data_IF_604636725152
#
_entry.id   IF_604636725152
#
_cell.length_a   1.000
_cell.length_b   1.000
_cell.length_c   1.000
_cell.angle_alpha   90.00
_cell.angle_beta   90.00
_cell.angle_gamma   90.00
#
_symmetry.space_group_name_H-M   'P 1'
#
loop_
_entity.id
_entity.type
_entity.pdbx_description
1 polymer ?
#
# COMPACT_ATOMS: atom_id res chain seq x y z
N UNK A 1 11.44 26.56 -6.19
CA UNK A 1 11.53 24.95 -6.36
C UNK A 1 10.29 24.70 -5.33
N UNK A 2 10.26 24.77 -4.06
CA UNK A 2 9.65 24.38 -2.71
C UNK A 2 8.29 24.33 -3.58
N UNK A 3 7.56 25.02 -4.14
CA UNK A 3 6.04 25.20 -4.86
C UNK A 3 5.78 23.88 -5.95
N UNK A 4 6.79 23.89 -6.68
CA UNK A 4 6.65 23.12 -7.96
C UNK A 4 6.45 21.41 -7.47
N UNK A 5 7.80 21.35 -6.38
CA UNK A 5 7.67 19.73 -5.75
C UNK A 5 6.07 19.71 -4.99
N UNK A 6 5.55 20.35 -4.40
CA UNK A 6 4.26 20.28 -3.75
C UNK A 6 3.15 20.40 -4.94
N UNK A 7 3.15 20.83 -5.56
CA UNK A 7 1.97 20.63 -6.60
C UNK A 7 2.41 19.32 -7.37
N UNK A 8 3.36 18.87 -7.94
CA UNK A 8 3.66 17.48 -8.64
C UNK A 8 3.60 16.66 -7.49
N UNK A 9 3.88 16.88 -5.87
CA UNK A 9 3.14 15.34 -4.91
C UNK A 9 1.87 15.59 -4.94
N UNK A 10 1.55 16.76 -5.18
CA UNK A 10 -0.44 16.96 -5.11
C UNK A 10 -0.98 15.86 -6.08
N UNK A 11 -0.46 15.94 -7.39
CA UNK A 11 -0.53 15.78 -8.62
C UNK A 11 -0.82 14.33 -8.69
N UNK A 12 0.75 13.30 -8.09
CA UNK A 12 0.62 12.50 -7.73
C UNK A 12 -0.44 11.29 -6.86
N UNK A 13 -0.47 11.75 -5.69
CA UNK A 13 -1.32 12.10 -4.98
C UNK A 13 -2.83 11.98 -5.69
N UNK A 14 -3.44 12.77 -6.52
CA UNK A 14 -4.60 12.92 -7.09
C UNK A 14 -4.42 11.24 -7.88
N UNK A 15 -3.88 11.42 -8.50
CA UNK A 15 -3.45 10.61 -9.74
C UNK A 15 -3.56 8.88 -9.07
N UNK A 16 -2.66 8.71 -8.04
CA UNK A 16 -2.91 7.30 -7.14
C UNK A 16 -4.39 7.15 -6.69
N UNK A 17 -4.85 8.20 -6.09
CA UNK A 17 -6.49 8.05 -5.76
C UNK A 17 -7.36 7.73 -6.37
N UNK A 18 -7.21 8.13 -7.77
CA UNK A 18 -7.94 8.39 -9.01
C UNK A 18 -8.12 6.72 -9.19
N UNK A 19 -7.14 6.25 -9.78
CA UNK A 19 -6.35 4.93 -9.77
C UNK A 19 -7.12 3.66 -8.56
N UNK A 20 -7.11 4.12 -7.55
CA UNK A 20 -7.18 2.99 -6.40
C UNK A 20 -8.88 3.16 -6.75
N UNK A 21 -9.75 4.70 -6.88
CA UNK A 21 -11.40 4.69 -6.81
C UNK A 21 -11.68 3.97 -8.27
N UNK A 22 -11.34 3.81 -9.21
CA UNK A 22 -11.39 3.41 -10.75
C UNK A 22 -11.39 1.80 -10.46
N UNK A 23 -10.46 1.06 -10.04
CA UNK A 23 -9.89 -0.25 -9.75
C UNK A 23 -11.02 -0.55 -8.78
N UNK A 24 -11.13 0.17 -7.65
CA UNK A 24 -12.29 -0.49 -6.56
C UNK A 24 -13.26 -0.59 -7.35
N UNK A 25 -13.99 0.28 -8.28
CA UNK A 25 -15.00 -0.01 -8.96
C UNK A 25 -15.54 -0.80 -9.90
N UNK A 26 -13.75 -1.21 -10.84
CA UNK A 26 -14.12 -1.90 -11.97
C UNK A 26 -14.49 -3.57 -10.99
N UNK A 27 -13.81 -3.60 -9.49
CA UNK A 27 -13.85 -5.03 -8.93
C UNK A 27 -15.85 -4.98 -8.56
N UNK A 28 -15.83 -4.00 -8.05
CA UNK A 28 -17.68 -4.05 -7.84
C UNK A 28 -18.13 -4.31 -9.05
N UNK A 29 -17.97 -3.72 -10.36
CA UNK A 29 -18.67 -3.93 -11.03
C UNK A 29 -18.37 -5.70 -11.75
N UNK A 30 -17.58 -5.93 -11.57
CA UNK A 30 -17.40 -7.52 -11.97
C UNK A 30 -17.74 -8.18 -10.98
N UNK A 31 -17.80 -8.00 -9.60
CA UNK A 31 -19.00 -8.87 -8.47
C UNK A 31 -20.55 -8.74 -8.85
N UNK A 32 -20.95 -7.16 -9.36
CA UNK A 32 -22.49 -7.64 -9.61
C UNK A 32 -22.86 -8.03 -11.34
N UNK A 33 -22.06 -8.09 -11.98
CA UNK A 33 -22.27 -8.80 -13.24
C UNK A 33 -21.62 -10.35 -12.56
N UNK A 34 -21.67 -10.92 -11.54
CA UNK A 34 -21.08 -12.10 -11.33
C UNK A 34 -20.01 -12.68 -11.96
N UNK A 35 -19.08 -11.80 -12.55
CA UNK A 35 -18.05 -12.48 -13.33
C UNK A 35 -16.54 -12.81 -12.56
N UNK A 36 -17.35 -14.21 -11.62
CA UNK A 36 -16.14 -14.74 -10.87
C UNK A 36 -14.66 -14.87 -11.67
N UNK A 37 -14.54 -15.13 -12.94
CA UNK A 37 -13.95 -15.77 -13.72
C UNK A 37 -12.92 -14.22 -13.80
N UNK A 38 -13.02 -13.52 -14.50
CA UNK A 38 -12.06 -11.75 -13.92
C UNK A 38 -11.83 -11.64 -12.41
N UNK A 39 -12.80 -11.61 -11.93
CA UNK A 39 -12.62 -11.53 -10.38
C UNK A 39 -11.59 -12.06 -9.50
N UNK A 40 -11.99 -13.25 -9.93
CA UNK A 40 -10.81 -13.81 -9.15
C UNK A 40 -9.20 -13.82 -9.30
N UNK A 41 -9.12 -13.21 -10.72
CA UNK A 41 -7.90 -13.06 -11.16
C UNK A 41 -7.96 -11.54 -10.57
N UNK A 42 -8.50 -10.53 -10.97
CA UNK A 42 -8.10 -9.43 -10.01
C UNK A 42 -7.76 -9.15 -8.77
N UNK A 43 -8.71 -10.37 -8.13
CA UNK A 43 -7.99 -10.08 -6.31
C UNK A 43 -6.55 -10.32 -6.09
N UNK A 44 -6.47 -11.79 -6.74
CA UNK A 44 -4.40 -12.62 -7.12
C UNK A 44 -3.82 -11.66 -7.54
N UNK A 45 -3.92 -10.55 -8.92
CA UNK A 45 -3.44 -9.86 -9.54
C UNK A 45 -3.05 -8.37 -8.52
N UNK A 46 -4.04 -7.78 -7.70
CA UNK A 46 -3.85 -6.88 -6.87
C UNK A 46 -2.81 -7.24 -5.69
N UNK A 47 -3.19 -8.50 -5.03
CA UNK A 47 -2.26 -8.81 -4.12
C UNK A 47 -1.06 -8.99 -4.26
N UNK A 48 -0.25 -9.45 -5.31
CA UNK A 48 0.69 -9.92 -6.02
C UNK A 48 1.10 -8.19 -6.12
N UNK A 49 0.55 -7.18 -6.62
CA UNK A 49 0.74 -5.56 -6.85
C UNK A 49 1.10 -4.82 -5.91
N UNK A 50 0.21 -5.50 -4.61
CA UNK A 50 0.72 -4.54 -3.13
C UNK A 50 1.75 -5.43 -2.17
N UNK A 51 1.93 -6.61 -2.58
CA UNK A 51 3.31 -6.84 -2.23
C UNK A 51 4.42 -6.23 -3.00
N UNK A 52 4.44 -6.20 -4.01
CA UNK A 52 5.64 -5.92 -5.13
C UNK A 52 5.45 -4.25 -4.37
N UNK A 53 4.59 -3.69 -4.67
CA UNK A 53 4.85 -1.86 -4.40
C UNK A 53 5.21 -2.03 -2.69
N UNK A 54 5.13 -2.71 -1.67
CA UNK A 54 5.97 -2.93 -0.64
C UNK A 54 6.95 -3.14 -0.19
N UNK A 55 7.77 -3.80 -0.89
CA UNK A 55 9.21 -4.17 -1.48
C UNK A 55 9.62 -3.08 -2.39
N UNK A 56 8.98 -2.02 -2.75
CA UNK A 56 9.94 -1.26 -3.86
C UNK A 56 9.89 -0.26 -3.32
N UNK A 57 8.49 0.43 -2.26
CA UNK A 57 8.95 1.59 -0.96
C UNK A 57 10.03 1.16 -0.31
N UNK A 58 10.46 0.35 0.08
CA UNK A 58 11.36 -0.19 0.75
C UNK A 58 13.14 -0.19 0.19
N UNK A 59 12.70 -0.58 -1.03
CA UNK A 59 13.97 -0.43 -1.76
C UNK A 59 14.60 1.44 -1.85
N UNK A 60 13.01 2.14 -2.43
CA UNK A 60 13.27 3.66 -2.60
C UNK A 60 13.74 4.37 -1.17
N UNK A 61 13.52 3.92 -0.19
CA UNK A 61 13.93 4.27 1.49
C UNK A 61 15.05 3.84 1.80
N UNK A 62 15.76 2.31 1.28
CA UNK A 62 16.88 2.30 1.30
C UNK A 62 17.79 2.68 0.60
N UNK A 63 17.72 3.58 -0.86
CA UNK A 63 18.41 4.01 -1.14
C UNK A 63 18.56 5.52 -1.14
N UNK A 64 17.68 6.03 0.38
CA UNK A 64 17.91 7.33 0.97
C UNK A 64 18.88 7.52 2.32
N UNK A 65 19.57 6.47 2.37
CA UNK A 65 19.51 5.97 3.96
C UNK A 65 20.38 6.47 4.68
N UNK A 66 21.34 7.76 4.47
CA UNK A 66 22.02 7.88 5.50
C UNK A 66 21.10 9.17 6.59
N UNK A 67 19.94 10.16 5.70
CA UNK A 67 18.98 11.03 6.51
C UNK A 67 17.80 10.25 6.91
N UNK A 68 17.53 9.44 6.17
CA UNK A 68 16.21 9.00 6.78
C UNK A 68 16.57 7.96 7.94
N UNK A 69 17.92 7.29 8.50
CA UNK A 69 18.09 6.37 9.45
C UNK A 69 18.30 7.41 10.58
N UNK A 70 18.78 8.46 10.76
CA UNK A 70 19.08 9.65 11.85
C UNK A 70 17.64 10.09 12.14
N UNK A 71 16.94 10.63 10.97
CA UNK A 71 15.25 11.03 11.46
C UNK A 71 14.43 9.93 11.97
N UNK A 72 14.25 8.76 12.21
CA UNK A 72 13.95 7.83 12.87
C UNK A 72 14.50 7.13 13.78
N UNK A 73 15.36 7.31 14.77
CA UNK A 73 16.28 7.54 15.44
C UNK A 73 15.64 8.41 16.51
N UNK A 74 15.98 9.68 15.90
CA UNK A 74 15.36 10.79 16.60
C UNK A 74 13.57 10.69 17.26
N UNK A 75 12.93 10.02 16.08
CA UNK A 75 11.40 9.68 16.56
C UNK A 75 11.35 8.71 17.51
N UNK A 76 12.43 7.45 17.57
CA UNK A 76 12.25 6.64 18.56
C UNK A 76 12.55 7.06 19.24
N UNK A 77 13.77 8.14 19.70
CA UNK A 77 14.01 8.37 21.25
C UNK A 77 12.68 9.71 21.93
N UNK A 78 11.61 10.28 20.39
CA UNK A 78 10.69 10.85 21.04
C UNK A 78 9.72 10.09 21.87
N UNK A 79 9.41 9.04 21.17
CA UNK A 79 8.73 7.89 21.66
C UNK A 79 8.87 7.30 23.27
N UNK A 80 10.54 6.95 23.09
CA UNK A 80 10.94 6.49 24.41
C UNK A 80 11.14 7.84 25.60
N UNK A 81 11.20 8.85 25.39
CA UNK A 81 10.75 10.06 25.98
C UNK A 81 9.49 10.39 26.44
N UNK A 82 8.59 9.49 25.66
CA UNK A 82 7.08 9.79 25.88
C UNK A 82 6.51 11.86 24.85
N UNK A 83 7.52 11.73 24.48
CA UNK A 83 6.94 13.06 23.34
C UNK A 83 6.04 12.80 22.63
N UNK A 84 5.15 14.03 22.45
CA UNK A 84 4.61 13.80 21.30
C UNK A 84 4.62 14.01 19.78
N UNK A 85 4.31 12.63 19.47
CA UNK A 85 4.88 12.29 17.79
C UNK A 85 3.88 13.31 16.84
N UNK A 86 3.98 13.73 15.48
CA UNK A 86 3.39 14.13 14.80
C UNK A 86 2.95 13.07 13.76
N UNK A 87 1.67 13.47 13.04
CA UNK A 87 1.29 12.05 12.20
C UNK A 87 2.18 11.57 11.16
N UNK A 88 3.00 12.79 10.64
CA UNK A 88 3.52 12.27 9.83
C UNK A 88 4.72 11.69 10.45
N UNK A 89 5.71 12.11 11.30
CA UNK A 89 6.30 11.01 12.15
C UNK A 89 5.98 9.75 12.34
N UNK A 90 4.82 9.65 12.43
CA UNK A 90 4.43 8.40 12.81
C UNK A 90 4.15 7.58 11.58
N UNK A 91 3.62 7.87 10.29
CA UNK A 91 4.34 7.67 9.42
C UNK A 91 4.67 7.30 8.32
N UNK A 92 6.07 7.93 8.72
CA UNK A 92 7.10 8.20 8.24
C UNK A 92 8.56 6.65 8.79
N UNK A 93 7.94 6.48 10.39
CA UNK A 93 7.92 5.19 11.64
C UNK A 93 7.48 3.57 10.26
N UNK A 94 6.30 3.74 10.45
CA UNK A 94 5.53 2.96 9.08
C UNK A 94 5.91 2.06 8.51
N UNK A 95 6.15 3.72 7.52
CA UNK A 95 6.76 3.20 6.19
C UNK A 95 8.05 2.27 6.20
N UNK A 96 9.03 2.77 6.83
CA UNK A 96 10.02 2.62 7.19
C UNK A 96 10.40 1.01 8.30
N UNK A 97 9.60 0.40 8.88
CA UNK A 97 9.66 -0.61 9.68
C UNK A 97 8.21 -1.53 9.35
N UNK A 98 7.26 -1.06 9.30
CA UNK A 98 6.44 -2.12 8.66
C UNK A 98 5.63 -2.68 7.54
N UNK A 99 6.35 -1.41 6.60
CA UNK A 99 5.42 -1.42 5.19
C UNK A 99 5.30 -2.77 4.69
N UNK A 100 6.67 -3.40 4.21
CA UNK A 100 7.16 -4.26 3.72
C UNK A 100 6.29 -6.00 4.25
N UNK A 101 5.88 -5.78 5.65
CA UNK A 101 5.27 -6.66 6.53
C UNK A 101 3.51 -6.57 6.15
N UNK A 102 3.20 -5.04 5.99
CA UNK A 102 1.45 -4.67 6.19
C UNK A 102 1.20 -4.90 4.58
N UNK A 103 2.14 -4.83 3.82
CA UNK A 103 1.74 -5.23 2.57
C UNK A 103 2.03 -6.64 1.87
N UNK A 104 2.42 -7.48 2.41
CA UNK A 104 2.62 -8.33 2.44
C UNK A 104 1.35 -9.87 3.06
N UNK A 105 0.79 -8.94 4.10
CA UNK A 105 -0.76 -9.67 5.19
C UNK A 105 -1.40 -9.13 4.07
N UNK A 106 -2.24 -7.74 3.19
CA UNK A 106 -3.13 -7.67 3.07
C UNK A 106 -2.88 -8.12 1.62
N UNK A 107 -1.86 -8.10 0.67
CA UNK A 107 -1.55 -9.30 -0.40
C UNK A 107 -2.00 -10.71 -0.45
N UNK A 108 -1.65 -11.48 1.21
CA UNK A 108 -1.69 -12.71 0.98
C UNK A 108 -3.18 -12.66 1.44
N UNK A 109 -4.20 -11.35 2.26
CA UNK A 109 -5.38 -11.51 2.19
C UNK A 109 -6.35 -11.62 0.62
N UNK A 110 -5.87 -10.73 -0.04
CA UNK A 110 -6.25 -10.27 -1.00
C UNK A 110 -6.23 -11.47 -1.90
N UNK A 111 -5.23 -12.39 -2.06
CA UNK A 111 -5.14 -13.97 -2.98
C UNK A 111 -5.60 -14.53 -2.37
N UNK A 112 -5.89 -14.50 -1.37
CA UNK A 112 -6.75 -15.49 -0.33
C UNK A 112 -8.17 -15.42 -1.17
N UNK A 113 -8.77 -14.30 -0.54
CA UNK A 113 -10.08 -13.97 -1.36
C UNK A 113 -10.33 -14.49 -2.80
N UNK A 114 -9.15 -14.04 -3.63
CA UNK A 114 -9.50 -14.80 -4.90
C UNK A 114 -9.48 -16.04 -4.92
N UNK A 115 -8.43 -16.62 -4.07
CA UNK A 115 -8.77 -18.16 -4.05
C UNK A 115 -9.98 -18.74 -3.96
N UNK A 116 -10.52 -18.30 -2.71
CA UNK A 116 -11.95 -18.48 -2.48
C UNK A 116 -13.36 -18.19 -3.62
N UNK A 117 -12.84 -16.97 -4.27
CA UNK A 117 -13.84 -16.97 -5.58
C UNK A 117 -13.66 -18.08 -6.45
N UNK A 118 -12.31 -17.94 -6.79
CA UNK A 118 -11.99 -19.55 -7.44
C UNK A 118 -12.74 -20.69 -7.03
N UNK A 119 -12.62 -21.40 -6.03
CA UNK A 119 -12.89 -22.63 -5.61
C UNK A 119 -14.30 -22.79 -5.30
N UNK A 120 -15.34 -21.31 -4.94
CA UNK A 120 -16.55 -21.68 -5.03
C UNK A 120 -17.01 -21.29 -6.21
N UNK A 121 -16.72 -20.61 -7.59
CA UNK A 121 -17.20 -20.74 -9.02
C UNK A 121 -16.81 -22.43 -9.69
N UNK A 122 -15.97 -23.52 -8.70
CA UNK A 122 -15.89 -24.44 -9.59
C UNK A 122 -16.74 -25.36 -8.54
N UNK A 123 -17.34 -25.18 -7.64
CA UNK A 123 -18.15 -25.80 -7.02
C UNK A 123 -19.66 -25.45 -6.93
N UNK A 124 -20.29 -24.49 -7.24
CA UNK A 124 -21.49 -23.84 -7.54
C UNK A 124 -21.86 -23.61 -8.79
#
# INVERSE_FOLDING_TARGET
>A
MKTLENIMAYIFVSIYLCVIYLWGREILSLFLKKDYEILFLAFIVSGIVVMIFGYWVKLRLASSQLDAKEEIELIKIKIISKEKITLRERLGLFLYEDNVKICNRIGIILISIGAIIYILKNIL
#
